data_IF_341684876375
#
_entry.id   IF_341684876375
#
_cell.length_a   1.000
_cell.length_b   1.000
_cell.length_c   1.000
_cell.angle_alpha   90.00
_cell.angle_beta   90.00
_cell.angle_gamma   90.00
#
_symmetry.space_group_name_H-M   'P 1'
#
loop_
_entity.id
_entity.type
_entity.pdbx_description
1 polymer ?
#
# COMPACT_ATOMS: atom_id res chain seq x y z
N UNK A 1 -27.21 10.09 -13.02
CA UNK A 1 -28.02 9.58 -12.21
C UNK A 1 -28.29 8.08 -11.79
N UNK A 2 -28.84 7.54 -12.83
CA UNK A 2 -29.63 5.99 -12.69
C UNK A 2 -28.65 5.20 -12.46
N UNK A 3 -27.37 5.58 -13.58
CA UNK A 3 -26.19 4.62 -13.69
C UNK A 3 -25.23 4.52 -12.41
N UNK A 4 -25.42 6.30 -11.76
CA UNK A 4 -24.54 6.27 -10.86
C UNK A 4 -24.88 5.26 -8.99
N UNK A 5 -26.30 5.39 -8.95
CA UNK A 5 -26.98 4.53 -7.94
C UNK A 5 -27.03 3.18 -8.26
N UNK A 6 -26.73 2.66 -9.38
CA UNK A 6 -27.26 1.12 -9.88
C UNK A 6 -26.32 0.07 -8.86
N UNK A 7 -24.94 0.70 -8.62
CA UNK A 7 -24.16 0.51 -8.18
C UNK A 7 -23.94 0.72 -6.40
N UNK A 8 -24.69 1.04 -5.96
CA UNK A 8 -25.06 1.98 -4.57
C UNK A 8 -25.02 0.95 -3.53
N UNK A 9 -25.43 -0.74 -3.98
CA UNK A 9 -26.06 -1.48 -3.34
C UNK A 9 -24.63 -2.40 -2.87
N UNK A 10 -23.57 -1.99 -4.06
CA UNK A 10 -22.52 -2.62 -3.75
C UNK A 10 -21.65 -2.11 -3.38
N UNK A 11 -21.43 -1.13 -2.98
CA UNK A 11 -20.66 -0.34 -2.32
C UNK A 11 -20.45 -0.70 -1.17
N UNK A 12 -21.09 -0.83 -0.05
CA UNK A 12 -21.45 -1.26 1.41
C UNK A 12 -20.47 -2.76 1.63
N UNK A 13 -21.56 -3.72 0.80
CA UNK A 13 -20.12 -5.22 0.59
C UNK A 13 -18.90 -4.85 0.18
N UNK A 14 -18.36 -4.36 -1.12
CA UNK A 14 -17.05 -4.06 -1.56
C UNK A 14 -15.98 -3.28 -0.18
N UNK A 15 -16.75 -2.23 0.63
CA UNK A 15 -16.05 -1.40 1.68
C UNK A 15 -15.97 -2.43 2.82
N UNK A 16 -16.86 -3.16 3.50
CA UNK A 16 -16.92 -4.01 4.24
C UNK A 16 -15.71 -5.33 4.05
N UNK A 17 -16.30 -5.68 2.74
CA UNK A 17 -15.17 -6.89 2.26
C UNK A 17 -13.60 -6.43 2.06
N UNK A 18 -13.35 -5.07 1.56
CA UNK A 18 -11.86 -4.60 1.48
C UNK A 18 -11.20 -4.30 2.95
N UNK A 19 -12.23 -3.99 3.92
CA UNK A 19 -11.83 -3.80 5.38
C UNK A 19 -11.56 -4.83 6.27
N UNK A 20 -11.99 -5.90 5.84
CA UNK A 20 -11.90 -7.48 5.91
C UNK A 20 -10.82 -8.01 5.44
N UNK A 21 -10.53 -8.06 4.58
CA UNK A 21 -8.98 -8.43 3.64
C UNK A 21 -7.84 -7.61 4.13
N UNK A 22 -7.73 -6.21 4.60
CA UNK A 22 -6.70 -5.24 5.03
C UNK A 22 -6.47 -5.70 6.12
N UNK A 23 -7.55 -6.61 7.06
CA UNK A 23 -7.31 -6.17 8.36
C UNK A 23 -7.00 -7.91 8.98
N UNK A 24 -8.43 -8.68 8.45
CA UNK A 24 -8.24 -10.20 8.83
C UNK A 24 -7.33 -11.47 7.95
N UNK A 25 -7.14 -10.91 6.67
CA UNK A 25 -6.53 -11.58 6.05
C UNK A 25 -6.92 -13.47 5.64
N UNK A 26 -7.52 -13.65 6.03
CA UNK A 26 -7.47 -15.12 6.34
C UNK A 26 -7.77 -15.84 5.06
N UNK A 27 -8.24 -17.13 4.92
CA UNK A 27 -8.34 -18.12 3.66
C UNK A 27 -9.52 -17.74 3.03
N UNK A 28 -10.51 -17.76 4.15
CA UNK A 28 -11.82 -17.68 3.54
C UNK A 28 -11.94 -16.51 3.05
N UNK A 29 -12.02 -14.60 3.58
CA UNK A 29 -11.75 -13.88 3.05
C UNK A 29 -11.20 -13.31 2.02
N UNK A 30 -9.68 -14.05 1.57
CA UNK A 30 -8.97 -14.24 0.40
C UNK A 30 -9.86 -14.94 -0.82
N UNK A 31 -10.54 -15.96 -0.46
CA UNK A 31 -11.50 -16.51 -1.34
C UNK A 31 -12.37 -15.68 -1.82
N UNK A 32 -13.57 -15.46 -0.86
CA UNK A 32 -14.64 -14.28 -1.08
C UNK A 32 -14.26 -13.12 -1.96
N UNK A 33 -12.82 -12.27 -1.52
CA UNK A 33 -12.56 -11.60 -2.27
C UNK A 33 -11.74 -11.61 -3.91
N UNK A 34 -11.70 -12.84 -4.21
CA UNK A 34 -11.13 -13.77 -5.41
C UNK A 34 -12.64 -13.41 -6.18
N UNK A 35 -13.41 -13.95 -5.49
CA UNK A 35 -14.67 -14.27 -6.50
C UNK A 35 -15.26 -13.51 -6.47
N UNK A 36 -15.44 -12.48 -5.57
CA UNK A 36 -16.02 -10.76 -5.57
C UNK A 36 -15.43 -9.99 -6.61
N UNK A 37 -13.98 -10.33 -7.01
CA UNK A 37 -13.01 -9.75 -7.87
C UNK A 37 -14.09 -9.85 -9.28
N UNK A 38 -13.74 -11.08 -9.36
CA UNK A 38 -14.54 -11.66 -10.60
C UNK A 38 -15.65 -11.40 -10.84
N UNK A 39 -16.81 -11.53 -10.47
CA UNK A 39 -18.35 -10.79 -10.65
C UNK A 39 -18.51 -9.59 -10.99
N UNK A 40 -17.56 -8.42 -9.98
CA UNK A 40 -17.72 -7.11 -9.99
C UNK A 40 -16.96 -7.01 -11.52
N UNK A 41 -16.19 -7.34 -12.02
CA UNK A 41 -15.18 -7.25 -13.00
C UNK A 41 -15.58 -7.40 -14.13
N UNK A 42 -16.73 -8.30 -14.15
CA UNK A 42 -17.20 -8.91 -15.08
C UNK A 42 -18.99 -8.21 -15.44
N UNK A 43 -19.15 -7.72 -14.14
CA UNK A 43 -20.52 -6.20 -14.04
C UNK A 43 -20.36 -5.03 -14.62
N UNK A 44 -18.78 -4.36 -14.45
CA UNK A 44 -17.94 -3.63 -14.50
C UNK A 44 -18.05 -3.52 -16.29
N UNK A 45 -17.56 -4.95 -17.32
CA UNK A 45 -17.20 -4.77 -18.28
C UNK A 45 -18.61 -4.99 -19.16
N UNK A 46 -19.57 -5.76 -18.49
CA UNK A 46 -20.83 -5.90 -19.19
C UNK A 46 -21.28 -4.62 -19.02
N UNK A 47 -21.06 -3.63 -18.16
CA UNK A 47 -21.82 -2.07 -18.57
C UNK A 47 -20.32 -1.22 -19.62
N UNK A 48 -19.51 -1.33 -19.09
CA UNK A 48 -18.49 -0.01 -19.97
C UNK A 48 -18.28 -0.56 -21.36
N UNK A 49 -18.08 -2.05 -21.66
CA UNK A 49 -17.80 -2.43 -23.36
C UNK A 49 -19.25 -2.86 -23.67
N UNK A 50 -20.88 -2.26 -23.13
CA UNK A 50 -21.90 -1.72 -23.50
C UNK A 50 -21.97 -0.55 -24.89
N UNK A 51 -22.29 -1.04 -25.50
CA UNK A 51 -21.95 -0.38 -26.89
C UNK A 51 -23.80 0.62 -27.27
N UNK A 52 -24.94 -0.01 -26.24
CA UNK A 52 -25.70 0.79 -26.43
C UNK A 52 -25.68 1.51 -25.24
N UNK A 53 -25.56 1.27 -24.37
CA UNK A 53 -25.01 2.48 -23.03
C UNK A 53 -24.25 3.54 -23.35
N UNK A 54 -23.00 3.21 -24.47
CA UNK A 54 -21.99 4.07 -24.64
C UNK A 54 -22.43 5.33 -25.96
N UNK A 55 -23.41 4.60 -26.50
CA UNK A 55 -24.58 5.77 -27.52
C UNK A 55 -25.28 6.56 -26.87
N UNK A 56 -25.60 6.29 -25.62
CA UNK A 56 -26.62 7.58 -24.99
C UNK A 56 -25.91 8.55 -24.62
N UNK A 57 -24.46 8.02 -23.80
CA UNK A 57 -23.51 8.58 -23.02
C UNK A 57 -22.58 9.79 -23.86
N UNK A 58 -22.79 8.74 -25.38
CA UNK A 58 -22.07 10.28 -26.58
C UNK A 58 -23.02 11.11 -27.10
N UNK A 59 -24.53 10.47 -27.03
CA UNK A 59 -25.73 11.52 -27.68
C UNK A 59 -25.48 12.59 -26.78
N UNK A 60 -25.34 12.81 -25.22
CA UNK A 60 -25.41 13.40 -24.55
C UNK A 60 -24.04 14.45 -24.68
N UNK A 61 -22.77 13.86 -24.91
CA UNK A 61 -21.54 14.26 -24.63
C UNK A 61 -21.48 15.37 -26.02
N UNK A 62 -22.01 14.90 -27.26
CA UNK A 62 -22.17 15.61 -28.45
C UNK A 62 -23.05 16.90 -28.75
N UNK A 63 -23.74 16.78 -27.39
CA UNK A 63 -24.57 18.34 -27.77
C UNK A 63 -24.37 19.09 -25.98
N UNK A 64 -23.27 18.40 -25.73
CA UNK A 64 -22.59 18.92 -24.47
C UNK A 64 -22.97 20.58 -24.05
N UNK A 65 -22.61 21.26 -25.49
CA UNK A 65 -22.57 22.63 -25.71
C UNK A 65 -23.70 23.64 -25.51
N UNK A 66 -24.69 22.92 -26.35
CA UNK A 66 -26.36 22.82 -26.15
C UNK A 66 -27.01 22.84 -24.95
N UNK A 67 -26.76 22.11 -23.80
CA UNK A 67 -27.49 21.07 -23.00
C UNK A 67 -27.69 22.28 -21.62
N UNK A 68 -27.15 23.19 -21.58
CA UNK A 68 -27.44 24.26 -20.56
C UNK A 68 -26.39 23.89 -19.49
N UNK A 69 -25.37 23.17 -19.86
CA UNK A 69 -25.04 22.30 -18.42
C UNK A 69 -24.16 23.55 -17.92
N UNK A 70 -23.99 23.15 -16.33
CA UNK A 70 -23.00 23.89 -15.90
C UNK A 70 -21.55 23.78 -15.58
N UNK A 71 -20.54 23.96 -15.34
CA UNK A 71 -18.86 23.86 -15.44
C UNK A 71 -18.53 22.65 -15.01
N UNK A 72 -19.00 22.21 -13.77
CA UNK A 72 -19.15 20.87 -13.21
C UNK A 72 -20.00 19.45 -13.66
N UNK A 73 -20.91 19.73 -14.37
CA UNK A 73 -21.93 19.10 -14.68
C UNK A 73 -20.95 18.62 -16.20
N UNK A 74 -20.09 19.48 -16.84
CA UNK A 74 -19.59 19.16 -18.08
C UNK A 74 -18.10 18.51 -17.96
N UNK A 75 -17.48 19.11 -16.34
CA UNK A 75 -16.69 18.27 -16.41
C UNK A 75 -16.78 16.63 -15.81
N UNK A 76 -17.72 16.61 -16.02
CA UNK A 76 -18.93 15.23 -14.54
C UNK A 76 -18.48 14.16 -16.21
N UNK A 77 -19.45 14.99 -17.44
CA UNK A 77 -19.86 14.32 -18.14
C UNK A 77 -18.51 14.13 -19.26
N UNK A 78 -17.70 14.72 -19.60
CA UNK A 78 -16.49 14.73 -19.98
C UNK A 78 -15.47 13.22 -19.15
N UNK A 79 -15.71 13.18 -17.50
CA UNK A 79 -15.08 12.10 -17.18
C UNK A 79 -15.73 10.78 -17.62
N UNK A 80 -16.72 10.82 -17.69
CA UNK A 80 -17.92 9.44 -18.16
C UNK A 80 -17.53 9.04 -19.45
N UNK A 81 -17.79 10.12 -20.56
CA UNK A 81 -17.32 10.08 -21.61
C UNK A 81 -15.87 9.28 -21.72
N UNK A 82 -15.06 10.11 -21.17
CA UNK A 82 -13.52 9.43 -21.49
C UNK A 82 -13.26 7.87 -20.68
N UNK A 83 -14.13 7.90 -19.46
CA UNK A 83 -14.18 6.38 -19.10
C UNK A 83 -14.27 5.32 -20.05
N UNK A 84 -15.90 5.80 -20.79
CA UNK A 84 -16.13 4.63 -21.68
C UNK A 84 -15.01 4.89 -23.14
N UNK A 85 -14.69 5.29 -23.33
CA UNK A 85 -13.59 5.34 -24.41
C UNK A 85 -12.72 4.45 -23.82
N UNK A 86 -11.75 4.52 -22.57
CA UNK A 86 -10.57 4.28 -21.87
C UNK A 86 -11.00 2.91 -21.70
N UNK A 87 -12.57 2.38 -21.70
CA UNK A 87 -13.04 1.13 -21.22
C UNK A 87 -13.11 0.06 -22.37
N UNK A 88 -12.38 0.77 -23.29
CA UNK A 88 -13.03 0.08 -24.80
C UNK A 88 -14.24 0.17 -25.27
N UNK A 89 -14.98 0.97 -25.49
CA UNK A 89 -16.09 1.06 -25.58
C UNK A 89 -16.22 1.53 -27.54
N UNK A 90 -15.15 1.75 -27.81
CA UNK A 90 -14.83 1.91 -29.79
C UNK A 90 -14.38 0.73 -30.13
N UNK A 91 -13.75 -0.33 -29.52
CA UNK A 91 -13.17 -1.42 -29.42
C UNK A 91 -14.28 -1.86 -30.41
N UNK A 92 -14.11 -3.13 -31.48
CA UNK A 92 -14.80 -3.72 -32.28
C UNK A 92 -15.13 -4.95 -31.58
N UNK A 93 -16.72 -5.93 -32.02
CA UNK A 93 -16.82 -6.77 -31.20
C UNK A 93 -15.68 -8.20 -30.65
N UNK A 94 -14.56 -8.47 -31.52
CA UNK A 94 -13.43 -8.90 -31.49
C UNK A 94 -12.73 -8.44 -30.17
N UNK A 95 -12.49 -6.99 -30.43
CA UNK A 95 -11.54 -6.12 -29.44
C UNK A 95 -12.07 -6.74 -28.32
N UNK A 96 -13.38 -6.79 -28.03
CA UNK A 96 -13.81 -6.43 -26.99
C UNK A 96 -14.07 -8.02 -26.29
N UNK A 97 -14.23 -8.85 -26.68
CA UNK A 97 -13.68 -10.29 -26.13
C UNK A 97 -12.62 -10.21 -25.67
N UNK A 98 -11.38 -9.88 -26.59
CA UNK A 98 -9.96 -10.57 -26.05
C UNK A 98 -10.06 -8.63 -24.91
N UNK A 99 -10.41 -7.67 -24.83
CA UNK A 99 -9.90 -6.75 -24.04
C UNK A 99 -11.10 -7.53 -22.51
N UNK A 100 -11.36 -8.08 -22.57
CA UNK A 100 -12.50 -8.67 -21.28
C UNK A 100 -11.55 -9.73 -20.61
N UNK A 101 -10.80 -10.68 -22.14
CA UNK A 101 -10.01 -11.45 -21.29
C UNK A 101 -8.79 -11.03 -20.87
N UNK A 102 -8.11 -9.88 -21.15
CA UNK A 102 -7.00 -9.45 -20.86
C UNK A 102 -7.88 -8.57 -19.18
N UNK A 103 -8.71 -8.07 -19.00
CA UNK A 103 -9.51 -7.75 -17.74
C UNK A 103 -9.12 -9.01 -16.52
N UNK A 104 -9.69 -9.70 -16.70
CA UNK A 104 -9.79 -10.55 -15.77
C UNK A 104 -8.29 -11.48 -16.10
N UNK A 105 -7.53 -11.83 -17.23
CA UNK A 105 -6.56 -12.39 -16.45
C UNK A 105 -4.89 -11.35 -15.69
N UNK A 106 -5.45 -10.02 -16.06
CA UNK A 106 -4.36 -9.36 -15.02
C UNK A 106 -4.74 -9.21 -13.81
N UNK A 107 -6.13 -9.07 -13.91
CA UNK A 107 -6.98 -9.21 -12.52
C UNK A 107 -6.56 -10.63 -11.34
N UNK A 108 -6.62 -11.58 -11.88
CA UNK A 108 -6.43 -12.99 -11.11
C UNK A 108 -4.61 -12.58 -10.55
N UNK A 109 -3.79 -12.36 -12.30
CA UNK A 109 -2.64 -12.65 -11.92
C UNK A 109 -1.72 -11.38 -10.82
N UNK A 110 -2.55 -10.47 -10.79
CA UNK A 110 -2.31 -9.30 -9.44
C UNK A 110 -2.62 -9.83 -8.25
N UNK A 111 -3.87 -10.23 -8.57
CA UNK A 111 -4.32 -11.06 -6.79
C UNK A 111 -3.46 -12.16 -6.19
N UNK A 112 -3.02 -13.01 -7.07
CA UNK A 112 -2.12 -14.29 -6.77
C UNK A 112 -0.71 -13.34 -6.62
N UNK A 113 -0.14 -12.28 -7.41
CA UNK A 113 0.93 -11.60 -6.96
C UNK A 113 1.19 -11.21 -5.36
N UNK A 114 -0.37 -10.36 -5.29
CA UNK A 114 -0.52 -9.98 -4.02
C UNK A 114 -0.58 -10.98 -2.83
N UNK A 115 -1.25 -12.08 -3.18
CA UNK A 115 -1.15 -13.59 -1.95
C UNK A 115 -0.06 -13.85 -1.89
N UNK A 116 0.95 -13.57 -3.08
CA UNK A 116 2.18 -14.94 -2.48
C UNK A 116 2.85 -13.49 -1.70
N UNK A 117 3.11 -11.69 -1.84
CA UNK A 117 3.89 -11.36 -1.10
C UNK A 117 3.38 -11.64 0.48
N UNK A 118 2.01 -11.67 0.76
CA UNK A 118 1.49 -11.68 1.75
C UNK A 118 1.93 -13.36 2.66
N UNK A 119 1.71 -14.39 2.32
CA UNK A 119 1.66 -15.05 2.71
C UNK A 119 3.30 -15.62 2.64
N UNK A 120 4.42 -14.75 1.56
CA UNK A 120 5.99 -15.46 1.78
C UNK A 120 6.27 -14.54 2.91
N UNK A 121 5.08 -13.14 3.28
CA UNK A 121 5.91 -12.21 4.57
C UNK A 121 5.18 -12.97 6.04
N UNK A 122 4.10 -13.88 5.77
CA UNK A 122 3.35 -14.35 6.96
C UNK A 122 3.51 -15.96 7.46
N UNK A 123 4.73 -16.67 6.60
CA UNK A 123 5.28 -17.81 6.84
C UNK A 123 6.43 -17.51 6.95
N UNK A 124 7.54 -16.58 6.85
CA UNK A 124 8.81 -16.48 7.28
C UNK A 124 9.19 -16.54 8.46
N UNK A 125 9.92 -17.04 8.96
CA UNK A 125 10.66 -17.63 10.38
C UNK A 125 11.45 -17.79 10.64
N UNK A 126 12.92 -16.91 11.06
CA UNK A 126 13.83 -17.30 11.65
C UNK A 126 14.10 -17.72 12.75
N UNK A 127 14.75 -18.89 13.38
CA UNK A 127 14.92 -19.41 14.82
C UNK A 127 15.99 -19.14 14.99
N UNK A 128 16.06 -18.24 16.28
CA UNK A 128 17.45 -18.27 16.94
C UNK A 128 17.39 -18.40 18.00
N UNK A 129 18.39 -19.22 18.19
CA UNK A 129 18.56 -20.03 19.29
C UNK A 129 19.56 -19.66 20.49
N UNK A 130 20.32 -18.78 20.30
CA UNK A 130 21.01 -18.24 21.15
C UNK A 130 20.78 -16.62 21.19
N UNK A 131 20.65 -16.50 22.80
CA UNK A 131 19.97 -15.11 22.99
C UNK A 131 21.24 -13.71 22.50
N UNK A 132 22.52 -13.76 22.64
CA UNK A 132 23.29 -13.49 22.14
C UNK A 132 23.08 -12.65 20.88
N UNK A 133 22.82 -13.10 19.82
CA UNK A 133 22.35 -12.64 18.70
C UNK A 133 21.43 -11.66 18.63
N UNK A 134 20.77 -11.38 19.76
CA UNK A 134 19.22 -10.21 19.76
C UNK A 134 20.19 -9.25 20.88
N UNK A 135 20.99 -9.02 20.73
CA UNK A 135 21.51 -8.31 21.17
C UNK A 135 21.46 -6.61 21.18
N UNK A 136 21.25 -5.47 21.53
CA UNK A 136 20.53 -4.48 21.34
C UNK A 136 19.15 -4.01 20.85
N UNK A 137 18.68 -5.10 20.87
CA UNK A 137 16.79 -5.28 20.72
C UNK A 137 16.24 -4.65 22.36
N UNK A 138 15.40 -4.11 22.56
CA UNK A 138 14.62 -3.84 23.56
C UNK A 138 13.94 -5.16 24.14
N UNK A 139 14.18 -5.00 25.33
CA UNK A 139 13.46 -6.10 26.25
C UNK A 139 11.96 -7.08 25.88
N UNK A 140 11.17 -5.95 25.92
CA UNK A 140 9.95 -6.15 25.00
C UNK A 140 9.75 -6.96 23.39
N UNK A 141 10.62 -6.36 22.97
CA UNK A 141 10.95 -6.71 21.59
C UNK A 141 11.21 -8.54 21.56
N UNK A 142 12.56 -8.96 22.74
CA UNK A 142 13.08 -10.14 22.88
C UNK A 142 11.63 -11.25 23.23
N UNK A 143 11.45 -10.48 24.24
CA UNK A 143 10.05 -11.05 24.98
C UNK A 143 8.83 -11.60 23.59
N UNK A 144 8.61 -10.51 22.51
CA UNK A 144 7.66 -10.62 21.93
C UNK A 144 7.75 -11.89 21.06
N UNK A 145 9.54 -12.04 20.51
CA UNK A 145 10.01 -13.13 19.75
C UNK A 145 10.14 -14.30 20.64
N UNK A 146 10.67 -14.69 21.92
CA UNK A 146 9.89 -15.72 22.59
C UNK A 146 8.41 -16.01 22.70
N UNK A 147 7.52 -15.14 23.04
CA UNK A 147 6.16 -15.76 22.41
C UNK A 147 5.36 -16.25 21.35
N UNK A 148 5.91 -15.71 20.49
CA UNK A 148 6.11 -16.39 18.79
C UNK A 148 6.38 -17.38 18.27
N UNK A 149 7.54 -17.71 19.21
CA UNK A 149 8.12 -19.25 19.04
C UNK A 149 7.43 -19.91 19.77
N UNK A 150 7.26 -19.65 21.28
CA UNK A 150 6.06 -20.83 21.98
C UNK A 150 4.83 -21.06 21.36
N UNK A 151 4.01 -19.92 21.36
CA UNK A 151 2.94 -20.27 19.53
C UNK A 151 3.32 -20.89 18.80
N UNK A 152 4.05 -21.09 17.97
CA UNK A 152 4.79 -21.94 17.23
C UNK A 152 4.91 -23.29 18.05
N UNK A 153 4.89 -23.67 19.00
CA UNK A 153 5.32 -25.10 19.65
C UNK A 153 7.47 -24.82 19.98
N UNK A 154 8.13 -23.87 20.20
CA UNK A 154 9.24 -23.58 20.21
C UNK A 154 9.65 -23.41 21.61
N UNK A 155 9.83 -23.67 22.62
CA UNK A 155 10.21 -23.29 23.40
C UNK A 155 11.65 -22.78 23.68
N UNK A 156 12.40 -21.96 24.38
CA UNK A 156 13.24 -21.59 24.56
C UNK A 156 14.45 -20.85 23.65
N UNK A 157 13.58 -20.47 22.37
CA UNK A 157 13.88 -20.22 20.95
C UNK A 157 13.55 -18.56 20.95
N UNK A 158 13.56 -17.80 20.33
CA UNK A 158 13.09 -16.57 19.39
C UNK A 158 12.59 -16.80 18.29
N UNK A 159 11.37 -16.41 18.09
CA UNK A 159 11.03 -16.42 16.34
C UNK A 159 11.26 -15.03 15.73
N UNK A 160 12.05 -14.63 14.84
CA UNK A 160 11.84 -13.40 14.34
C UNK A 160 11.48 -13.67 12.81
N UNK A 161 9.89 -12.92 12.31
CA UNK A 161 9.42 -12.82 11.27
C UNK A 161 9.40 -11.16 10.60
N UNK A 162 8.88 -11.42 9.47
CA UNK A 162 8.25 -9.82 8.71
C UNK A 162 7.25 -9.15 9.35
N UNK A 163 6.39 -9.83 10.24
CA UNK A 163 5.07 -8.87 10.48
C UNK A 163 5.19 -8.52 11.99
N UNK A 164 4.88 -7.23 12.29
CA UNK A 164 4.54 -6.28 13.06
C UNK A 164 6.09 -5.54 13.32
N UNK A 165 6.49 -5.17 12.63
CA UNK A 165 7.38 -4.39 12.63
C UNK A 165 8.97 -5.01 13.23
N UNK A 166 8.69 -6.21 13.23
CA UNK A 166 9.76 -7.15 13.72
C UNK A 166 11.47 -6.92 12.94
N UNK A 167 11.35 -7.13 11.43
CA UNK A 167 12.14 -7.14 10.35
C UNK A 167 13.27 -5.31 10.85
N UNK A 168 12.08 -4.28 10.67
CA UNK A 168 12.52 -3.36 11.09
C UNK A 168 13.60 -3.01 12.51
N UNK A 169 12.51 -3.39 13.57
CA UNK A 169 13.58 -3.15 14.84
C UNK A 169 14.77 -4.33 14.88
N UNK A 170 14.79 -5.46 14.26
CA UNK A 170 16.05 -6.14 13.94
C UNK A 170 17.69 -5.50 13.24
N UNK A 171 17.02 -4.79 12.11
CA UNK A 171 17.99 -3.72 11.35
C UNK A 171 18.07 -2.90 12.18
N UNK A 172 17.39 -2.19 13.18
CA UNK A 172 17.49 -0.82 13.44
C UNK A 172 18.37 -0.62 14.95
N UNK A 173 17.99 -1.97 15.26
CA UNK A 173 18.63 -2.00 16.97
C UNK A 173 19.87 -3.76 17.27
N UNK A 174 19.62 -4.64 16.33
CA UNK A 174 20.56 -6.13 16.46
C UNK A 174 22.04 -5.86 16.36
N UNK A 175 22.72 -5.91 17.54
CA UNK A 175 24.03 -5.56 17.04
C UNK A 175 24.90 -6.77 16.48
N UNK A 176 24.47 -7.89 16.31
CA UNK A 176 24.76 -8.85 15.59
C UNK A 176 24.72 -8.68 14.11
N UNK A 177 25.44 -8.57 13.24
CA UNK A 177 26.01 -8.41 11.64
C UNK A 177 24.78 -9.53 11.10
N UNK A 178 25.46 -10.34 11.46
CA UNK A 178 25.21 -11.69 10.10
C UNK A 178 23.99 -11.46 10.68
N UNK A 179 23.26 -11.68 11.80
CA UNK A 179 21.31 -11.96 12.20
C UNK A 179 20.75 -10.78 11.04
N UNK A 180 21.24 -9.43 10.78
CA UNK A 180 20.84 -8.40 10.10
C UNK A 180 20.89 -9.03 8.29
N UNK A 181 21.91 -9.38 8.30
CA UNK A 181 22.51 -9.76 6.78
C UNK A 181 21.32 -10.98 6.15
N UNK A 182 21.40 -11.64 7.27
CA UNK A 182 20.30 -13.53 7.33
C UNK A 182 19.19 -13.16 6.75
N UNK A 183 18.20 -11.72 7.73
CA UNK A 183 17.11 -11.49 7.70
C UNK A 183 17.17 -10.14 6.27
N UNK A 184 17.86 -9.02 5.92
CA UNK A 184 18.23 -8.52 4.98
C UNK A 184 17.67 -9.33 3.75
N UNK A 185 18.80 -10.68 3.82
CA UNK A 185 18.74 -11.32 1.98
C UNK A 185 17.43 -11.80 2.15
N UNK A 186 16.71 -12.70 3.42
CA UNK A 186 15.43 -13.62 3.28
C UNK A 186 14.54 -12.05 3.07
N UNK A 187 14.66 -10.87 3.69
CA UNK A 187 13.56 -10.04 3.42
C UNK A 187 13.46 -9.83 1.77
N UNK A 188 14.87 -9.29 1.35
CA UNK A 188 14.60 -8.62 0.02
C UNK A 188 14.16 -10.05 -1.49
N UNK A 189 15.06 -11.58 -1.35
CA UNK A 189 14.78 -12.17 -1.93
C UNK A 189 13.19 -12.59 -2.21
N UNK A 190 12.22 -12.42 -0.93
CA UNK A 190 10.65 -12.24 -1.09
C UNK A 190 10.25 -12.73 -2.78
N UNK A 191 9.10 -14.14 -2.54
CA UNK A 191 8.77 -14.25 -4.03
C UNK A 191 9.87 -14.26 -5.01
N UNK A 192 10.86 -14.25 -5.01
CA UNK A 192 12.13 -14.70 -6.29
C UNK A 192 12.29 -16.10 -6.63
N UNK A 193 11.68 -17.03 -5.60
CA UNK A 193 11.76 -18.23 -5.74
C UNK A 193 10.48 -19.50 -5.20
N UNK A 194 10.73 -20.52 -5.44
CA UNK A 194 9.86 -21.81 -4.89
C UNK A 194 8.56 -21.38 -5.09
N UNK A 195 7.40 -21.33 -3.79
CA UNK A 195 6.43 -21.84 -3.68
C UNK A 195 5.54 -20.58 -3.86
N UNK A 196 5.93 -19.36 -3.40
CA UNK A 196 5.61 -17.40 -3.76
C UNK A 196 5.94 -16.97 -4.52
N UNK A 197 6.60 -17.86 -5.80
CA UNK A 197 7.77 -17.02 -6.91
C UNK A 197 6.88 -15.90 -7.73
N UNK A 198 6.95 -14.99 -7.94
CA UNK A 198 6.10 -14.00 -8.16
C UNK A 198 7.03 -13.25 -10.04
N UNK A 199 8.46 -13.70 -10.23
CA UNK A 199 9.31 -13.67 -11.13
C UNK A 199 8.56 -13.37 -12.97
N UNK A 200 7.85 -14.30 -12.98
CA UNK A 200 7.30 -15.19 -14.17
C UNK A 200 5.47 -14.18 -14.25
N UNK A 201 4.90 -14.21 -12.90
CA UNK A 201 3.81 -13.22 -12.68
C UNK A 201 3.90 -11.59 -13.04
N UNK A 202 5.07 -11.47 -12.55
CA UNK A 202 5.22 -9.92 -12.78
C UNK A 202 5.98 -9.24 -14.22
N UNK A 203 6.29 -10.49 -15.27
CA UNK A 203 6.62 -9.96 -16.70
C UNK A 203 5.28 -10.39 -16.87
N UNK A 204 4.57 -11.24 -16.69
CA UNK A 204 3.30 -11.45 -17.41
C UNK A 204 1.97 -10.40 -17.38
N UNK A 205 1.99 -9.69 -15.80
CA UNK A 205 1.20 -8.58 -15.94
C UNK A 205 1.42 -7.54 -16.82
N UNK A 206 2.38 -7.16 -17.00
CA UNK A 206 3.40 -5.73 -17.53
C UNK A 206 2.95 -6.42 -19.13
N UNK A 207 3.28 -7.30 -19.66
CA UNK A 207 3.36 -7.50 -21.19
C UNK A 207 1.45 -8.27 -21.29
N UNK A 208 0.88 -8.17 -20.14
CA UNK A 208 -0.87 -8.40 -20.74
C UNK A 208 -1.47 -6.64 -20.75
N UNK A 209 -0.76 -5.76 -19.57
CA UNK A 209 -0.75 -4.37 -19.82
C UNK A 209 -0.30 -3.64 -20.95
N UNK A 210 0.48 -4.12 -21.25
CA UNK A 210 0.88 -3.84 -22.95
C UNK A 210 0.27 -4.19 -23.83
N UNK A 211 -0.13 -5.48 -23.87
CA UNK A 211 -1.26 -5.60 -24.90
C UNK A 211 -2.50 -5.10 -24.81
N UNK A 212 -2.81 -4.54 -23.68
CA UNK A 212 -4.14 -3.90 -23.35
C UNK A 212 -4.16 -2.34 -23.90
N UNK A 213 -3.23 -1.54 -23.83
CA UNK A 213 -2.78 -0.08 -23.73
C UNK A 213 -3.12 -0.22 -25.29
N UNK A 214 -2.26 -1.23 -26.16
CA UNK A 214 -2.19 -0.90 -27.28
C UNK A 214 -3.00 -1.47 -28.09
N UNK A 215 -4.19 -2.51 -27.56
CA UNK A 215 -5.50 -2.45 -27.99
C UNK A 215 -6.18 -1.21 -27.85
N UNK A 216 -5.98 -0.30 -26.57
CA UNK A 216 -7.12 0.58 -26.34
C UNK A 216 -6.01 2.09 -27.18
N UNK A 217 -5.51 1.94 -28.36
CA UNK A 217 -4.75 2.72 -28.94
C UNK A 217 -3.72 3.93 -28.29
N UNK A 218 -2.41 2.92 -27.43
CA UNK A 218 -1.70 3.74 -26.02
C UNK A 218 -0.51 2.95 -26.65
N UNK A 219 0.69 3.63 -26.95
CA UNK A 219 1.44 3.11 -27.30
C UNK A 219 2.35 2.31 -26.49
N UNK A 220 2.27 2.58 -24.84
CA UNK A 220 2.18 1.48 -23.58
C UNK A 220 1.46 2.24 -22.88
N UNK A 221 1.45 1.12 -21.57
CA UNK A 221 0.77 1.40 -20.86
C UNK A 221 1.27 2.32 -19.22
N UNK A 222 2.28 3.56 -19.43
CA UNK A 222 2.56 4.29 -18.77
C UNK A 222 1.29 5.63 -19.49
N UNK A 223 1.76 5.94 -20.60
CA UNK A 223 0.79 6.61 -21.49
C UNK A 223 -0.74 6.34 -21.30
N UNK A 224 -1.33 4.82 -20.86
CA UNK A 224 -2.57 4.85 -20.85
C UNK A 224 -2.89 5.03 -19.27
N UNK A 225 -1.46 5.17 -18.58
CA UNK A 225 -1.94 5.76 -17.43
C UNK A 225 -2.67 7.10 -17.11
N UNK A 226 -1.32 8.01 -17.49
CA UNK A 226 -0.81 9.16 -17.53
C UNK A 226 -1.84 9.99 -17.70
N UNK A 227 -2.43 9.52 -18.65
CA UNK A 227 -3.63 10.43 -19.65
C UNK A 227 -4.62 11.59 -18.71
N UNK A 228 -4.63 10.48 -17.44
CA UNK A 228 -5.87 11.09 -17.03
C UNK A 228 -5.39 11.88 -15.31
N UNK A 229 -4.13 11.44 -14.94
CA UNK A 229 -3.54 11.88 -14.24
C UNK A 229 -2.64 13.06 -14.06
N UNK A 230 -2.37 14.01 -12.82
CA UNK A 230 -1.98 15.45 -13.26
C UNK A 230 -0.96 15.45 -14.34
N UNK A 231 0.27 14.63 -14.51
CA UNK A 231 1.79 14.91 -14.88
C UNK A 231 1.27 14.79 -16.61
N UNK A 232 -0.45 13.71 -17.26
CA UNK A 232 -0.81 13.56 -18.60
C UNK A 232 0.04 12.94 -19.38
N UNK A 233 1.81 12.77 -19.43
CA UNK A 233 2.36 12.20 -20.28
C UNK A 233 3.36 11.89 -19.48
N UNK A 234 4.55 10.85 -20.15
CA UNK A 234 5.53 10.08 -19.83
C UNK A 234 6.86 10.95 -19.61
N UNK A 235 6.53 11.92 -20.63
CA UNK A 235 7.61 12.53 -20.86
C UNK A 235 7.45 13.83 -19.43
N UNK A 236 6.67 14.53 -19.30
CA UNK A 236 6.12 15.41 -18.02
C UNK A 236 6.20 14.46 -16.71
N UNK A 237 6.62 13.35 -16.45
CA UNK A 237 6.85 12.89 -15.68
C UNK A 237 8.93 12.68 -15.86
N UNK A 238 9.15 12.27 -16.42
CA UNK A 238 10.55 12.58 -16.68
C UNK A 238 11.29 14.00 -16.46
N UNK A 239 10.20 14.57 -16.79
CA UNK A 239 11.13 16.40 -16.88
C UNK A 239 11.16 16.74 -15.28
N UNK A 240 9.95 15.97 -14.51
CA UNK A 240 10.14 16.29 -12.86
C UNK A 240 10.93 15.48 -12.27
N UNK A 241 11.18 14.55 -12.48
CA UNK A 241 11.76 13.12 -12.31
C UNK A 241 13.70 13.27 -12.19
N UNK A 242 14.19 13.41 -13.66
CA UNK A 242 15.29 13.84 -14.19
C UNK A 242 15.91 14.84 -12.77
N UNK A 243 15.77 15.72 -13.14
CA UNK A 243 16.70 17.06 -12.05
C UNK A 243 16.70 16.63 -10.57
N UNK A 244 15.26 15.98 -10.40
CA UNK A 244 15.41 15.48 -9.17
C UNK A 244 16.53 14.25 -8.62
N UNK A 245 16.54 13.39 -9.49
CA UNK A 245 17.33 12.30 -9.39
C UNK A 245 18.86 12.93 -9.48
N UNK A 246 19.23 13.23 -10.33
CA UNK A 246 20.37 14.01 -10.45
C UNK A 246 20.90 14.55 -8.74
N UNK A 247 20.10 15.78 -8.32
CA UNK A 247 20.54 16.25 -6.91
C UNK A 247 20.07 15.48 -5.58
N UNK A 248 19.27 14.27 -6.25
CA UNK A 248 19.41 13.64 -5.04
C UNK A 248 20.45 12.46 -4.82
N UNK A 249 20.88 11.82 -5.97
CA UNK A 249 22.22 11.09 -6.09
C UNK A 249 23.53 11.52 -5.93
N UNK A 250 23.67 12.70 -5.90
CA UNK A 250 25.06 13.68 -5.38
C UNK A 250 24.60 13.92 -3.57
N UNK A 251 23.67 14.05 -3.26
CA UNK A 251 23.11 14.41 -1.30
C UNK A 251 23.51 13.05 -1.13
N UNK A 252 22.57 11.55 -2.03
CA UNK A 252 22.87 10.41 -1.40
C UNK A 252 23.56 9.44 -1.32
N UNK A 253 24.95 10.02 -2.14
CA UNK A 253 26.48 9.79 -2.37
C UNK A 253 27.31 10.19 -0.38
N UNK A 254 26.73 11.60 -0.71
CA UNK A 254 27.53 12.24 0.40
C UNK A 254 27.18 12.03 1.86
N UNK A 255 25.54 11.44 1.81
CA UNK A 255 24.85 10.80 3.03
C UNK A 255 25.71 9.41 3.46
N UNK A 256 25.68 8.72 2.14
CA UNK A 256 26.06 7.67 2.34
C UNK A 256 27.48 7.18 3.05
N UNK A 257 28.74 8.44 2.45
CA UNK A 257 30.19 8.72 2.75
C UNK A 257 30.22 9.06 4.22
N UNK A 258 29.18 9.96 4.27
CA UNK A 258 29.47 9.77 5.93
C UNK A 258 28.84 9.12 6.83
N UNK A 259 28.00 8.13 6.64
CA UNK A 259 27.45 7.17 7.47
C UNK A 259 28.49 5.93 7.44
N UNK A 260 29.25 5.58 6.51
CA UNK A 260 30.50 4.75 5.78
C UNK A 260 31.68 4.75 6.85
N UNK A 261 31.99 6.70 6.94
CA UNK A 261 33.09 6.88 8.02
C UNK A 261 32.32 6.96 9.37
N UNK A 262 31.29 7.02 9.82
CA UNK A 262 30.70 6.99 10.97
C UNK A 262 30.88 5.87 11.62
N UNK A 263 30.34 4.50 10.63
CA UNK A 263 30.59 3.18 10.92
C UNK A 263 32.03 2.93 10.93
N UNK A 264 32.88 3.08 10.07
CA UNK A 264 34.52 2.92 10.22
C UNK A 264 34.79 2.86 11.79
N UNK A 265 34.59 4.33 12.34
CA UNK A 265 34.61 5.09 13.49
C UNK A 265 34.08 4.15 14.35
N UNK A 266 32.83 3.89 14.69
CA UNK A 266 32.62 3.54 15.36
C UNK A 266 32.53 1.93 15.94
N UNK A 267 32.87 1.06 14.72
CA UNK A 267 33.26 -0.35 14.92
C UNK A 267 34.93 -0.28 15.28
N UNK A 268 35.49 1.10 15.35
CA UNK A 268 37.07 0.97 15.28
C UNK A 268 38.10 0.32 14.24
N UNK A 269 37.42 -0.38 13.05
CA UNK A 269 37.83 -1.18 11.93
C UNK A 269 37.95 -0.24 10.56
N UNK A 270 39.18 0.09 10.16
CA UNK A 270 39.32 0.79 8.84
C UNK A 270 38.95 -0.04 7.91
N UNK A 271 38.92 -0.99 7.92
CA UNK A 271 38.87 -2.39 6.64
C UNK A 271 37.25 -2.69 6.55
N UNK A 272 36.27 -2.03 7.70
CA UNK A 272 35.02 -1.66 7.61
C UNK A 272 34.04 -1.44 6.08
N UNK A 273 33.58 -2.06 5.90
CA UNK A 273 32.34 -1.71 4.65
C UNK A 273 30.61 -1.90 4.59
N UNK A 274 30.35 -0.19 4.50
CA UNK A 274 28.71 -0.27 4.85
C UNK A 274 28.16 -1.37 3.81
N UNK A 275 27.00 -2.38 4.11
CA UNK A 275 26.37 -2.86 3.33
C UNK A 275 24.92 -2.48 3.68
N UNK A 276 23.67 -2.71 2.17
CA UNK A 276 22.54 -2.95 3.01
C UNK A 276 22.07 -3.09 4.05
N UNK A 277 22.36 -4.33 4.56
CA UNK A 277 21.79 -4.42 6.30
C UNK A 277 22.63 -3.61 7.39
N UNK A 278 23.73 -2.88 7.15
CA UNK A 278 24.12 -1.97 7.90
C UNK A 278 23.22 -0.69 8.06
N UNK A 279 23.16 0.03 6.76
CA UNK A 279 22.37 1.17 6.68
C UNK A 279 21.49 1.69 7.65
N UNK A 280 20.40 0.87 7.88
CA UNK A 280 18.89 1.15 9.19
C UNK A 280 19.80 0.97 10.30
N UNK A 281 21.24 0.44 11.01
CA UNK A 281 21.43 0.35 12.61
C UNK A 281 22.61 1.45 11.99
N UNK A 282 23.52 1.73 11.51
CA UNK A 282 24.22 3.10 11.69
C UNK A 282 23.80 4.32 11.75
N UNK A 283 22.46 4.43 10.99
CA UNK A 283 21.72 5.86 10.59
C UNK A 283 21.16 6.33 12.16
N UNK A 284 20.37 5.37 12.40
CA UNK A 284 20.17 5.14 14.04
C UNK A 284 21.02 5.75 15.45
N UNK A 285 22.23 4.86 15.08
CA UNK A 285 23.56 5.65 15.68
C UNK A 285 24.06 6.78 15.30
N UNK A 286 24.13 7.05 14.03
CA UNK A 286 24.65 8.24 13.72
C UNK A 286 23.88 9.73 13.98
N UNK A 287 22.30 9.57 13.78
CA UNK A 287 21.31 10.39 14.77
C UNK A 287 21.79 10.63 16.06
N UNK A 288 21.37 9.36 17.04
CA UNK A 288 22.10 9.73 18.00
C UNK A 288 22.91 10.68 18.48
N UNK A 289 24.17 10.68 17.71
CA UNK A 289 25.21 10.81 18.19
C UNK A 289 25.24 12.52 17.44
N UNK A 290 24.21 12.76 16.33
CA UNK A 290 24.23 14.41 15.84
C UNK A 290 23.24 14.88 16.90
N UNK A 291 22.00 14.49 17.40
CA UNK A 291 20.69 15.08 18.21
C UNK A 291 20.77 14.39 19.40
N UNK A 292 21.37 13.59 20.43
CA UNK A 292 21.15 13.20 21.37
C UNK A 292 19.82 12.00 21.46
N UNK A 293 19.80 12.02 22.69
CA UNK A 293 18.41 11.48 23.17
C UNK A 293 17.16 11.57 23.40
N UNK A 294 16.84 13.08 22.96
CA UNK A 294 15.61 13.86 23.46
C UNK A 294 14.51 13.38 22.69
N UNK A 295 14.43 12.89 21.40
CA UNK A 295 13.70 12.10 20.41
C UNK A 295 13.21 11.09 21.26
N UNK A 296 13.13 10.78 22.03
CA UNK A 296 13.34 9.34 23.16
C UNK A 296 12.43 10.07 24.07
N UNK A 297 12.29 11.29 24.75
CA UNK A 297 12.15 12.05 25.59
C UNK A 297 10.14 12.41 25.16
N UNK A 298 10.15 12.80 23.51
CA UNK A 298 9.03 13.24 23.38
C UNK A 298 7.94 12.24 23.12
N UNK A 299 8.21 10.63 23.37
CA UNK A 299 6.89 9.26 22.88
C UNK A 299 6.78 9.62 24.57
N UNK A 300 6.76 10.16 25.52
CA UNK A 300 6.30 10.57 26.72
C UNK A 300 5.06 11.24 26.82
N UNK A 301 5.01 12.03 25.54
CA UNK A 301 4.16 13.28 25.52
C UNK A 301 2.93 12.81 24.33
N UNK A 302 3.84 11.78 23.36
CA UNK A 302 3.02 11.28 22.44
C UNK A 302 1.95 9.76 22.71
N UNK A 303 1.61 9.89 23.60
CA UNK A 303 0.27 9.00 24.04
C UNK A 303 -0.62 8.54 23.46
N UNK A 304 -0.98 7.86 22.94
CA UNK A 304 -2.46 7.86 21.94
C UNK A 304 -3.19 8.18 22.19
N UNK A 305 -3.14 8.06 23.93
CA UNK A 305 -4.92 8.52 24.35
C UNK A 305 -5.05 10.12 24.53
N UNK A 306 -3.85 10.64 24.78
CA UNK A 306 -4.08 12.24 24.35
C UNK A 306 -3.51 13.02 23.51
N UNK A 307 -3.08 12.42 22.59
CA UNK A 307 -2.66 12.76 21.19
C UNK A 307 -4.64 12.85 20.60
N UNK A 308 -4.87 11.44 20.69
CA UNK A 308 -6.28 11.44 20.08
C UNK A 308 -7.31 12.19 21.12
N UNK A 309 -7.55 12.55 22.31
CA UNK A 309 -8.64 13.38 22.80
C UNK A 309 -7.83 14.65 22.81
N UNK A 310 -7.18 15.46 23.02
CA UNK A 310 -6.44 16.43 23.13
C UNK A 310 -5.99 17.29 22.21
N UNK A 311 -5.58 16.22 21.50
CA UNK A 311 -4.93 16.73 19.66
C UNK A 311 -6.24 16.72 18.35
N UNK A 312 -6.21 15.42 18.04
CA UNK A 312 -7.07 15.05 16.75
C UNK A 312 -8.88 15.56 17.37
N UNK A 313 -9.40 15.26 18.44
CA UNK A 313 -10.45 16.02 18.63
C UNK A 313 -10.63 17.31 18.98
N UNK A 314 -9.57 17.93 19.47
CA UNK A 314 -9.15 19.44 19.97
C UNK A 314 -9.43 20.33 18.26
N UNK A 315 -8.75 19.51 17.62
CA UNK A 315 -8.38 20.06 15.90
C UNK A 315 -9.85 20.05 15.58
N UNK A 316 -10.50 19.06 15.74
CA UNK A 316 -11.45 18.56 14.78
C UNK A 316 -13.03 19.92 15.16
N UNK A 317 -12.83 19.76 16.33
CA UNK A 317 -14.25 20.75 17.18
C UNK A 317 -13.42 22.19 16.51
N UNK A 318 -12.40 22.68 17.20
CA UNK A 318 -11.98 23.93 16.25
C UNK A 318 -11.86 24.37 14.90
N UNK A 319 -11.66 23.44 14.07
CA UNK A 319 -11.68 23.49 12.66
C UNK A 319 -13.08 23.66 11.82
N UNK A 320 -13.74 22.74 12.49
CA UNK A 320 -15.01 21.95 12.00
C UNK A 320 -16.44 22.30 13.06
N UNK A 321 -16.42 22.65 14.18
CA UNK A 321 -17.53 22.18 14.94
C UNK A 321 -17.54 21.15 15.46
N UNK A 322 -16.68 19.85 15.02
CA UNK A 322 -17.27 18.47 15.29
C UNK A 322 -16.89 18.06 16.96
N UNK A 323 -17.78 17.44 17.02
CA UNK A 323 -17.36 16.59 18.65
C UNK A 323 -18.05 15.12 18.04
N UNK A 324 -16.81 14.91 19.15
CA UNK A 324 -16.51 13.34 19.34
C UNK A 324 -16.50 13.07 20.49
N UNK A 325 -18.05 11.82 20.73
CA UNK A 325 -17.98 11.30 21.76
C UNK A 325 -17.89 9.25 21.60
N UNK A 326 -17.38 9.29 22.41
CA UNK A 326 -16.69 7.59 22.45
C UNK A 326 -18.21 6.68 22.94
N UNK A 327 -18.48 5.64 22.02
CA UNK A 327 -19.37 4.39 22.17
C UNK A 327 -18.91 3.50 22.17
N UNK A 328 -19.76 2.47 23.95
CA UNK A 328 -19.33 1.21 24.01
C UNK A 328 -20.20 0.18 23.83
N UNK A 329 -21.15 0.58 23.33
CA UNK A 329 -22.57 -0.03 23.04
C UNK A 329 -22.57 -0.20 21.61
N UNK A 330 -21.82 -0.32 20.76
CA UNK A 330 -21.93 -0.69 19.24
C UNK A 330 -20.47 -2.08 19.10
N UNK A 331 -20.77 -3.15 18.61
CA UNK A 331 -20.40 -3.84 18.57
C UNK A 331 -19.24 -4.13 17.91
N UNK A 332 -18.10 -4.40 18.21
CA UNK A 332 -16.73 -4.31 17.37
C UNK A 332 -16.08 -5.53 16.87
N UNK A 333 -15.46 -5.68 15.91
CA UNK A 333 -15.03 -6.89 15.46
C UNK A 333 -13.49 -7.34 15.92
N UNK A 334 -12.77 -5.96 17.07
CA UNK A 334 -12.08 -6.36 17.40
C UNK A 334 -12.09 -5.77 18.56
N UNK A 335 -11.05 -5.99 20.12
CA UNK A 335 -11.49 -5.15 21.12
C UNK A 335 -10.41 -4.17 21.09
N UNK A 336 -9.82 -3.89 20.33
CA UNK A 336 -8.96 -2.80 20.16
C UNK A 336 -9.57 -1.49 19.30
N UNK A 337 -10.49 -1.72 18.80
CA UNK A 337 -11.27 -0.51 17.82
C UNK A 337 -11.66 0.14 18.79
N UNK A 338 -12.00 1.58 18.81
CA UNK A 338 -12.45 2.33 19.49
C UNK A 338 -14.12 3.01 18.32
N UNK A 339 -14.73 3.50 18.59
CA UNK A 339 -15.95 4.01 18.36
C UNK A 339 -16.71 5.25 18.43
N UNK A 340 -16.83 5.84 18.38
CA UNK A 340 -17.20 7.31 18.30
C UNK A 340 -18.33 7.69 17.79
N UNK A 341 -19.43 8.55 18.13
CA UNK A 341 -20.11 8.85 17.53
C UNK A 341 -19.97 10.81 17.01
N UNK A 342 -20.23 11.19 16.24
CA UNK A 342 -19.53 12.58 15.73
C UNK A 342 -20.57 13.76 15.50
N UNK A 343 -20.59 15.05 16.06
CA UNK A 343 -22.03 15.81 16.02
C UNK A 343 -21.18 16.53 15.92
N UNK A 344 -22.32 17.48 15.12
CA UNK A 344 -21.96 18.79 14.42
C UNK A 344 -22.02 19.96 15.31
N UNK A 345 -21.59 21.46 15.33
CA UNK A 345 -22.20 22.18 16.30
C UNK A 345 -23.09 22.55 16.89
N UNK A 346 -24.05 22.07 16.00
CA UNK A 346 -25.65 21.93 16.51
C UNK A 346 -26.05 20.71 17.02
N UNK A 347 -25.11 20.00 17.34
CA UNK A 347 -25.38 19.00 17.93
C UNK A 347 -25.99 17.75 17.14
N UNK A 348 -26.25 18.00 15.97
CA UNK A 348 -26.97 16.51 14.73
C UNK A 348 -25.97 15.57 14.70
N UNK A 349 -26.18 15.00 14.77
CA UNK A 349 -25.44 13.34 13.72
C UNK A 349 -24.73 13.56 12.70
N UNK A 350 -23.51 13.31 12.13
CA UNK A 350 -22.88 13.53 10.98
C UNK A 350 -22.79 11.83 10.68
#
# INVERSE_FOLDING_TARGET
VPLDRADSLLDVPRAVLGYLKSNFGGDSVIRISLESAQLTGEAYDAVTLDTAIFRLVKAVYDRRDAAGLDSLQLRTLGKVYRSYIRGGALCTPGQKVRLKELNREISLKRIRHGQNITQATQEFVLYVQDSSLLDGLAGTTRQRFARNAARQGHQGVWAVGFTNGDYASVMASATNRDLRRRLYEAYTSRCMDGKYDNRQLSVDIVNLRLERARMLGYENYAAYTLETNMAGTPEKVRELLLPLKDAAAGKGRAERAELEAFAVKYERDSAFRLEPWDVAFYSGKLRKAKFGSELGRMRNYLLFDNVLNDGVFYVANRLFGITLTQRTDIPVFHPDVLTFEAKDAEGRPL
#
